data_IF_377067286463
#
_entry.id   IF_377067286463
#
_cell.length_a   1.000
_cell.length_b   1.000
_cell.length_c   1.000
_cell.angle_alpha   90.00
_cell.angle_beta   90.00
_cell.angle_gamma   90.00
#
_symmetry.space_group_name_H-M   'P 1'
#
loop_
_entity.id
_entity.type
_entity.pdbx_description
1 polymer ?
#
# COMPACT_ATOMS: atom_id res chain seq x y z
N UNK A 1 -1.56 0.20 -25.46
CA UNK A 1 -1.22 0.31 -23.97
C UNK A 1 -2.76 0.46 -22.92
N UNK A 2 -2.92 -0.83 -22.44
CA UNK A 2 -4.60 -0.06 -21.86
C UNK A 2 -3.97 0.39 -20.29
N UNK A 3 -5.01 1.12 -20.20
CA UNK A 3 -5.12 2.03 -18.90
C UNK A 3 -5.12 0.82 -18.02
N UNK A 4 -4.94 0.96 -17.02
CA UNK A 4 -5.10 -0.26 -15.81
C UNK A 4 -6.50 0.34 -14.79
N UNK A 5 -7.78 -0.02 -15.45
CA UNK A 5 -8.99 0.11 -14.92
C UNK A 5 -8.90 -0.02 -13.52
N UNK A 6 -9.31 0.36 -12.17
CA UNK A 6 -9.62 -0.10 -11.21
C UNK A 6 -10.57 -1.72 -11.03
N UNK A 7 -11.42 -1.55 -12.65
CA UNK A 7 -12.04 -2.59 -12.75
C UNK A 7 -11.16 -3.81 -12.47
N UNK A 8 -10.48 -3.49 -13.95
CA UNK A 8 -9.20 -4.88 -13.93
C UNK A 8 -8.11 -5.13 -13.09
N UNK A 9 -7.84 -4.13 -11.75
CA UNK A 9 -7.43 -4.28 -10.62
C UNK A 9 -7.96 -5.02 -10.08
N UNK A 10 -9.48 -4.72 -9.63
CA UNK A 10 -10.17 -5.88 -8.45
C UNK A 10 -10.82 -6.75 -9.24
N UNK A 11 -10.70 -7.35 -10.52
CA UNK A 11 -10.96 -8.52 -11.24
C UNK A 11 -9.22 -9.20 -10.42
N UNK A 12 -8.00 -8.64 -10.78
CA UNK A 12 -6.89 -9.48 -10.55
C UNK A 12 -6.64 -9.62 -9.15
N UNK A 13 -7.36 -8.81 -7.64
CA UNK A 13 -7.59 -9.05 -6.53
C UNK A 13 -8.13 -10.20 -5.97
N UNK A 14 -9.39 -10.26 -6.72
CA UNK A 14 -10.52 -11.60 -6.55
C UNK A 14 -10.21 -12.82 -7.04
N UNK A 15 -8.89 -12.98 -8.11
CA UNK A 15 -8.04 -14.09 -8.34
C UNK A 15 -7.51 -14.23 -7.27
N UNK A 16 -7.07 -13.68 -6.35
CA UNK A 16 -6.02 -13.64 -4.90
C UNK A 16 -7.46 -14.57 -3.68
N UNK A 17 -6.49 -15.27 -3.33
CA UNK A 17 -6.47 -15.95 -1.98
C UNK A 17 -7.47 -15.09 -1.14
N UNK A 18 -6.71 -14.11 -0.15
CA UNK A 18 -6.92 -13.31 0.21
C UNK A 18 -7.85 -12.05 -0.33
N UNK A 19 -7.65 -11.52 -1.81
CA UNK A 19 -8.55 -10.55 -2.10
C UNK A 19 -9.85 -10.54 -2.63
N UNK A 20 -10.33 -12.18 -2.81
CA UNK A 20 -11.57 -12.96 -2.59
C UNK A 20 -12.25 -12.50 -1.33
N UNK A 21 -11.88 -13.14 -0.28
CA UNK A 21 -12.40 -12.57 1.03
C UNK A 21 -12.49 -11.28 1.03
N UNK A 22 -11.61 -10.55 1.50
CA UNK A 22 -11.23 -8.82 1.83
C UNK A 22 -12.20 -8.17 1.17
N UNK A 23 -12.20 -8.29 -0.91
CA UNK A 23 -13.42 -7.34 -1.38
C UNK A 23 -14.84 -7.79 -0.79
N UNK A 24 -15.26 -8.58 -0.08
CA UNK A 24 -16.42 -8.19 0.56
C UNK A 24 -16.14 -7.84 1.41
N UNK A 25 -15.29 -7.29 2.27
CA UNK A 25 -15.39 -6.84 3.91
C UNK A 25 -15.65 -5.63 3.33
N UNK A 26 -16.87 -5.33 4.18
CA UNK A 26 -17.42 -3.78 4.85
C UNK A 26 -16.40 -2.70 4.56
N UNK A 27 -15.60 -3.00 5.45
CA UNK A 27 -14.31 -1.77 6.06
C UNK A 27 -14.00 -1.23 4.50
N UNK A 28 -14.23 -2.33 2.97
CA UNK A 28 -12.98 -1.61 2.38
C UNK A 28 -13.84 -0.66 1.70
N UNK A 29 -15.01 -0.67 2.03
CA UNK A 29 -15.95 0.89 1.22
C UNK A 29 -15.88 1.96 2.25
N UNK A 30 -15.33 1.98 3.55
CA UNK A 30 -15.67 2.72 4.22
C UNK A 30 -14.17 3.46 4.34
N UNK A 31 -13.94 5.04 4.57
CA UNK A 31 -12.72 5.75 4.17
C UNK A 31 -12.00 5.92 6.04
N UNK A 32 -12.63 5.86 6.89
CA UNK A 32 -12.26 5.99 8.43
C UNK A 32 -12.44 4.42 8.81
N UNK A 33 -11.38 3.83 9.41
CA UNK A 33 -11.21 2.88 10.05
C UNK A 33 -10.63 2.48 11.38
N UNK A 34 -11.10 2.34 12.27
CA UNK A 34 -10.83 2.44 13.88
C UNK A 34 -9.70 1.04 14.69
N UNK A 35 -8.89 0.80 14.97
CA UNK A 35 -7.77 0.27 15.25
C UNK A 35 -8.51 -0.83 15.92
N UNK A 36 -9.73 -1.22 16.73
CA UNK A 36 -10.76 -2.08 16.90
C UNK A 36 -11.53 -2.83 15.93
N UNK A 37 -11.72 -1.99 14.78
CA UNK A 37 -12.40 -2.44 13.73
C UNK A 37 -11.40 -3.53 13.03
N UNK A 38 -10.35 -2.97 13.30
CA UNK A 38 -9.01 -3.85 12.38
C UNK A 38 -8.52 -5.22 13.06
N UNK A 39 -9.07 -5.79 14.35
CA UNK A 39 -8.92 -6.40 15.60
C UNK A 39 -7.61 -6.61 16.53
N UNK A 40 -7.39 -5.17 16.61
CA UNK A 40 -6.48 -4.87 17.73
C UNK A 40 -7.19 -4.92 19.37
N UNK A 41 -6.34 -5.43 19.77
CA UNK A 41 -7.22 -5.47 21.51
C UNK A 41 -7.02 -3.75 22.34
N UNK A 42 -8.00 -3.84 22.97
CA UNK A 42 -7.87 -2.19 23.83
C UNK A 42 -6.87 -2.02 24.52
N UNK A 43 -5.96 -2.99 25.25
CA UNK A 43 -4.39 -2.38 25.29
C UNK A 43 -3.45 -2.00 24.72
N UNK A 44 -3.49 -2.81 22.92
CA UNK A 44 -2.59 -2.32 21.94
C UNK A 44 -3.32 -1.13 21.63
N UNK A 45 -4.74 -0.62 21.76
CA UNK A 45 -5.45 0.56 21.12
C UNK A 45 -4.96 1.67 22.33
N UNK A 46 -4.89 1.15 23.51
CA UNK A 46 -4.38 2.11 24.45
C UNK A 46 -2.93 2.72 24.51
N UNK A 47 -2.15 1.82 24.13
CA UNK A 47 -0.64 2.09 24.16
C UNK A 47 -0.75 3.21 22.69
N UNK A 48 -1.30 3.07 21.85
CA UNK A 48 -1.09 3.61 20.53
C UNK A 48 -1.75 5.66 20.76
N UNK A 49 -1.58 6.61 20.48
CA UNK A 49 -2.21 7.64 20.56
C UNK A 49 -3.24 7.70 19.11
N UNK A 50 -2.87 7.01 18.06
CA UNK A 50 -3.42 6.63 16.89
C UNK A 50 -4.84 5.88 17.13
N UNK A 51 -6.21 6.15 17.20
CA UNK A 51 -7.13 5.40 17.05
C UNK A 51 -7.41 5.09 16.02
N UNK A 52 -7.43 5.72 14.67
CA UNK A 52 -8.18 5.65 13.46
C UNK A 52 -7.20 5.72 12.11
N UNK A 53 -7.50 5.23 11.41
CA UNK A 53 -6.72 5.07 10.10
C UNK A 53 -7.70 5.64 9.01
N UNK A 54 -7.19 6.90 7.85
CA UNK A 54 -7.55 8.07 7.33
C UNK A 54 -7.30 7.34 6.02
N UNK A 55 -8.26 7.08 4.76
CA UNK A 55 -8.25 7.27 4.01
C UNK A 55 -8.75 8.22 2.43
N UNK A 56 -9.37 9.31 3.38
CA UNK A 56 -10.01 9.80 2.76
C UNK A 56 -9.09 10.78 1.71
N UNK A 57 -8.08 11.14 1.96
CA UNK A 57 -6.99 11.73 1.59
C UNK A 57 -6.61 11.13 -0.27
N UNK A 58 -6.86 9.91 -0.36
CA UNK A 58 -5.78 9.28 -1.63
C UNK A 58 -7.18 9.88 -2.95
N UNK A 59 -6.83 10.22 -4.02
CA UNK A 59 -7.15 10.86 -4.82
C UNK A 59 -6.58 9.92 -6.43
N UNK A 60 -5.88 8.86 -6.07
CA UNK A 60 -5.71 7.75 -6.99
C UNK A 60 -6.52 6.15 -6.69
N UNK A 61 -7.82 6.24 -6.82
CA UNK A 61 -8.41 5.26 -6.72
C UNK A 61 -7.77 3.67 -6.46
N UNK A 62 -6.73 3.33 -7.25
CA UNK A 62 -6.27 1.72 -7.27
C UNK A 62 -5.27 2.21 -6.08
N UNK A 63 -4.41 2.93 -6.02
CA UNK A 63 -3.71 2.81 -4.55
C UNK A 63 -3.64 3.26 -3.39
N UNK A 64 -5.40 4.17 -3.60
CA UNK A 64 -6.35 3.79 -2.03
C UNK A 64 -6.57 2.29 -2.03
N UNK A 65 -7.08 1.72 -3.11
CA UNK A 65 -7.51 0.38 -2.51
C UNK A 65 -6.46 -0.64 -2.49
N UNK A 66 -5.02 -0.59 -3.33
CA UNK A 66 -3.99 -1.44 -2.55
C UNK A 66 -3.62 -1.00 -1.35
N UNK A 67 -3.87 0.27 -0.64
CA UNK A 67 -3.38 1.18 0.60
C UNK A 67 -4.56 -0.29 1.49
N UNK A 68 -5.81 0.20 1.56
CA UNK A 68 -6.50 -0.70 2.40
C UNK A 68 -6.52 -1.97 2.79
N UNK A 69 -6.11 -2.91 1.40
CA UNK A 69 -5.87 -4.33 1.12
C UNK A 69 -4.30 -4.67 2.27
N UNK A 70 -3.11 -3.35 1.99
CA UNK A 70 -2.18 -3.71 2.80
C UNK A 70 -2.05 -3.87 3.98
N UNK A 71 -3.16 -2.45 4.69
CA UNK A 71 -3.55 -2.64 5.96
C UNK A 71 -3.67 -4.01 6.55
N UNK A 72 -4.49 -4.24 5.59
CA UNK A 72 -5.54 -6.01 6.27
C UNK A 72 -4.55 -7.16 6.21
N UNK A 73 -3.44 -7.16 5.19
CA UNK A 73 -2.57 -8.09 5.02
C UNK A 73 -2.09 -8.06 6.69
N UNK A 74 -1.22 -6.89 7.01
CA UNK A 74 -0.44 -6.57 8.18
C UNK A 74 -1.16 -6.35 8.98
N UNK A 75 -2.06 -6.49 9.22
CA UNK A 75 -2.97 -7.07 10.27
C UNK A 75 -3.02 -8.06 10.83
N UNK A 76 -3.25 -8.82 9.52
CA UNK A 76 -3.41 -10.78 9.60
C UNK A 76 -1.90 -11.29 9.66
N UNK A 77 -1.05 -10.34 9.28
CA UNK A 77 0.55 -10.87 9.57
C UNK A 77 0.94 -10.27 11.04
N UNK A 78 0.08 -9.84 12.16
CA UNK A 78 0.15 -9.27 13.23
C UNK A 78 1.23 -8.11 13.32
N UNK A 79 1.27 -7.05 12.95
CA UNK A 79 1.78 -6.38 12.12
C UNK A 79 1.51 -5.02 13.55
N UNK A 80 2.36 -4.33 14.13
CA UNK A 80 1.99 -3.23 14.67
C UNK A 80 1.25 -1.81 14.29
N UNK A 81 0.53 -1.66 15.04
CA UNK A 81 -0.16 -0.46 14.88
C UNK A 81 0.37 0.78 14.13
N UNK A 82 1.68 0.97 14.59
CA UNK A 82 2.34 2.02 13.92
C UNK A 82 3.52 1.74 12.97
N UNK A 83 3.30 0.26 12.43
CA UNK A 83 3.46 -0.09 10.99
C UNK A 83 2.89 0.53 10.11
N UNK A 84 1.28 0.00 10.47
CA UNK A 84 0.54 0.14 9.45
C UNK A 84 0.29 1.78 9.37
N UNK A 85 0.21 2.33 10.63
CA UNK A 85 -0.24 4.06 9.95
C UNK A 85 1.16 4.63 9.28
N UNK A 86 2.63 4.25 9.69
CA UNK A 86 3.75 4.23 9.02
C UNK A 86 3.21 4.56 7.33
N UNK A 87 3.26 3.24 7.27
CA UNK A 87 2.96 2.55 5.72
C UNK A 87 1.93 3.56 4.50
N UNK A 88 0.14 3.30 5.88
CA UNK A 88 -0.52 4.19 5.21
C UNK A 88 0.14 5.31 4.83
N UNK A 89 1.00 6.40 5.57
CA UNK A 89 1.66 7.76 5.71
C UNK A 89 2.33 7.86 4.41
N UNK A 90 2.85 7.06 4.15
CA UNK A 90 4.03 7.10 3.11
C UNK A 90 3.51 6.34 1.66
N UNK A 91 2.47 5.69 1.63
CA UNK A 91 1.80 5.28 0.60
C UNK A 91 0.63 6.65 0.42
N UNK A 92 -0.19 7.52 0.76
CA UNK A 92 -0.44 8.85 0.98
C UNK A 92 0.66 9.99 0.53
N UNK A 93 1.78 9.89 0.63
CA UNK A 93 2.95 10.74 0.25
C UNK A 93 3.17 10.25 -1.13
N UNK A 94 2.83 8.63 -2.03
CA UNK A 94 3.02 8.20 -3.09
C UNK A 94 2.13 9.05 -3.96
N UNK A 95 0.65 8.78 -3.06
CA UNK A 95 -0.44 9.43 -3.59
C UNK A 95 -0.56 10.68 -4.33
N UNK A 96 0.23 11.52 -3.54
CA UNK A 96 0.15 13.28 -3.79
C UNK A 96 1.26 13.21 -4.74
N UNK A 97 3.12 12.15 -4.74
CA UNK A 97 3.57 12.25 -5.62
C UNK A 97 3.09 11.67 -6.79
N UNK A 98 2.25 11.32 -7.19
CA UNK A 98 2.60 10.48 -8.64
C UNK A 98 1.32 11.49 -8.95
N UNK A 99 0.46 12.34 -8.48
CA UNK A 99 -0.33 13.02 -9.09
C UNK A 99 0.24 13.99 -9.36
N UNK A 100 1.40 14.73 -8.23
CA UNK A 100 2.10 16.12 -8.94
C UNK A 100 2.86 15.80 -10.05
N UNK A 101 2.84 14.33 -11.19
CA UNK A 101 3.67 13.86 -11.79
C UNK A 101 3.05 13.28 -13.33
N UNK A 102 1.51 13.69 -12.51
CA UNK A 102 0.07 12.69 -13.84
C UNK A 102 0.06 11.75 -13.45
N UNK A 103 0.70 11.32 -13.07
CA UNK A 103 1.27 9.62 -13.26
C UNK A 103 -0.30 8.87 -12.39
N UNK A 104 -1.33 8.71 -13.25
CA UNK A 104 -2.49 7.99 -12.44
C UNK A 104 -2.68 6.31 -12.71
N UNK A 105 -1.32 5.74 -13.55
CA UNK A 105 -1.76 4.54 -13.72
C UNK A 105 -0.44 3.67 -13.18
N UNK A 106 -0.82 2.79 -12.81
CA UNK A 106 0.22 1.92 -12.13
C UNK A 106 0.79 1.60 -13.43
N UNK A 107 0.83 0.87 -14.64
CA UNK A 107 1.58 0.17 -15.49
C UNK A 107 2.77 1.50 -15.73
N UNK A 108 2.27 2.42 -15.37
CA UNK A 108 3.19 3.77 -15.89
C UNK A 108 4.59 3.84 -14.84
N UNK A 109 4.13 2.86 -13.22
CA UNK A 109 5.15 3.23 -12.57
C UNK A 109 6.60 2.60 -13.14
N UNK A 110 7.69 3.47 -13.17
CA UNK A 110 8.67 3.03 -13.33
C UNK A 110 9.71 2.92 -12.03
N UNK A 111 11.04 1.78 -11.75
CA UNK A 111 12.38 2.40 -11.59
C UNK A 111 12.65 4.05 -11.17
N UNK A 112 12.69 4.64 -11.65
CA UNK A 112 12.97 5.65 -11.73
C UNK A 112 11.61 6.77 -10.98
N UNK A 113 10.68 6.61 -11.69
CA UNK A 113 9.94 7.42 -11.00
C UNK A 113 9.63 6.85 -9.34
N UNK A 114 9.86 5.85 -8.65
CA UNK A 114 10.06 5.05 -7.57
C UNK A 114 11.12 5.78 -7.03
N UNK A 115 12.23 5.76 -7.92
CA UNK A 115 13.69 6.37 -7.25
C UNK A 115 13.17 7.45 -7.15
N UNK A 116 12.72 8.31 -7.61
CA UNK A 116 12.86 10.04 -7.52
C UNK A 116 12.14 10.09 -5.93
N UNK A 117 10.60 9.59 -5.90
CA UNK A 117 9.97 9.63 -4.93
C UNK A 117 11.04 9.10 -3.57
N UNK A 118 11.44 8.06 -3.36
CA UNK A 118 12.51 7.62 -2.56
C UNK A 118 13.55 8.38 -2.30
N UNK A 119 14.24 9.12 -3.08
CA UNK A 119 15.57 10.30 -2.74
C UNK A 119 14.84 11.25 -2.01
N UNK A 120 13.34 11.68 -2.39
CA UNK A 120 13.15 12.37 -1.56
C UNK A 120 12.88 12.59 0.43
N UNK A 121 13.63 13.24 0.94
CA UNK A 121 13.52 13.46 2.30
C UNK A 121 12.58 12.56 3.31
N UNK A 122 13.22 11.77 4.03
CA UNK A 122 13.40 10.37 5.24
C UNK A 122 13.27 9.00 3.88
N UNK A 123 14.75 8.94 3.33
CA UNK A 123 14.72 8.16 2.30
C UNK A 123 14.64 6.68 2.63
N UNK A 124 15.18 6.54 3.77
CA UNK A 124 15.36 5.06 4.92
C UNK A 124 13.62 4.61 4.86
N UNK A 125 12.90 5.31 5.32
CA UNK A 125 11.36 5.03 5.48
C UNK A 125 10.55 4.79 4.32
N UNK A 126 10.90 5.60 3.07
CA UNK A 126 10.12 5.91 1.79
C UNK A 126 10.72 4.23 1.47
N UNK A 127 12.02 4.29 1.27
CA UNK A 127 12.52 2.81 0.39
C UNK A 127 12.13 1.58 1.39
N UNK A 128 12.21 1.62 2.93
CA UNK A 128 11.73 0.41 3.45
C UNK A 128 10.27 0.36 2.91
N UNK A 129 8.98 1.26 3.51
CA UNK A 129 7.93 1.18 3.26
C UNK A 129 7.67 0.67 1.33
N UNK A 130 8.33 1.55 0.46
CA UNK A 130 7.70 1.00 -0.82
C UNK A 130 8.29 -0.55 -0.89
N UNK A 131 9.87 -0.95 -0.19
CA UNK A 131 10.15 -2.08 -0.42
C UNK A 131 8.93 -3.36 -0.19
N UNK A 132 8.72 -2.68 1.04
CA UNK A 132 7.47 -3.84 1.67
C UNK A 132 6.34 -4.23 1.05
N UNK A 133 5.71 -3.13 0.89
CA UNK A 133 4.59 -3.08 0.27
C UNK A 133 4.12 -3.24 -1.35
N UNK A 134 5.67 -3.19 -2.24
CA UNK A 134 5.23 -3.78 -3.66
C UNK A 134 5.85 -5.18 -3.28
N UNK A 135 6.86 -5.77 -2.49
CA UNK A 135 6.53 -7.09 -2.59
C UNK A 135 5.35 -7.50 -1.96
N UNK A 136 5.10 -7.21 -1.34
CA UNK A 136 3.30 -7.93 -0.61
C UNK A 136 2.80 -7.66 -1.80
N UNK A 137 2.22 -6.56 -2.98
CA UNK A 137 1.48 -6.63 -3.76
C UNK A 137 1.94 -7.94 -5.01
N UNK A 138 3.28 -7.89 -5.04
CA UNK A 138 3.37 -8.92 -6.08
C UNK A 138 3.35 -10.66 -5.33
N UNK A 139 3.64 -10.68 -3.92
CA UNK A 139 3.45 -12.47 -3.49
C UNK A 139 2.09 -12.37 -3.33
N UNK A 140 1.16 -11.29 -3.42
CA UNK A 140 -0.72 -11.58 -3.08
C UNK A 140 -0.84 -11.54 -4.46
N UNK A 141 -0.67 -11.57 -5.59
CA UNK A 141 -0.63 -11.02 -7.03
C UNK A 141 -1.35 -10.08 -7.55
N UNK A 142 -1.87 -8.94 -6.25
CA UNK A 142 -2.86 -7.63 -6.79
C UNK A 142 -1.84 -6.95 -7.39
N UNK A 143 -0.71 -6.47 -8.05
CA UNK A 143 -0.12 -6.02 -8.85
C UNK A 143 1.35 -5.95 -8.48
N UNK A 144 2.08 -6.51 -9.99
CA UNK A 144 3.29 -6.79 -9.87
C UNK A 144 4.03 -5.28 -10.49
N UNK A 145 4.64 -4.41 -10.33
CA UNK A 145 5.25 -3.28 -10.62
C UNK A 145 5.97 -3.59 -11.30
N UNK A 146 6.67 -2.62 -12.28
CA UNK A 146 8.27 -2.64 -13.01
C UNK A 146 9.62 -2.15 -11.95
N UNK A 147 9.57 -2.81 -10.95
CA UNK A 147 10.30 -1.72 -9.75
C UNK A 147 11.14 -2.99 -9.15
N UNK A 148 12.37 -2.49 -8.80
CA UNK A 148 13.22 -3.67 -8.79
C UNK A 148 14.02 -3.10 -7.46
N UNK A 149 14.02 -3.14 -6.45
CA UNK A 149 14.70 -2.47 -5.13
C UNK A 149 15.76 -2.65 -5.74
N UNK A 150 16.63 -1.17 -4.99
CA UNK A 150 18.00 -1.24 -5.29
C UNK A 150 19.05 -2.30 -4.48
N UNK A 151 18.71 -2.66 -3.16
CA UNK A 151 18.94 -3.75 -2.33
C UNK A 151 19.26 -4.76 -2.93
N UNK A 152 18.36 -5.14 -3.63
CA UNK A 152 18.15 -6.64 -4.58
C UNK A 152 18.91 -6.41 -5.88
N UNK A 153 19.32 -5.56 -6.34
CA UNK A 153 19.87 -4.96 -7.43
C UNK A 153 21.53 -5.11 -7.42
N UNK A 154 21.79 -4.86 -6.25
CA UNK A 154 23.30 -4.86 -5.47
C UNK A 154 22.96 -6.44 -4.99
N UNK A 155 22.65 -7.06 -4.63
CA UNK A 155 22.63 -8.57 -4.53
C UNK A 155 22.44 -9.31 -5.70
N UNK A 156 21.69 -9.17 -6.70
CA UNK A 156 21.81 -10.20 -8.22
C UNK A 156 23.51 -9.21 -9.55
N UNK A 157 24.35 -8.46 -8.76
CA UNK A 157 25.79 -8.00 -9.38
C UNK A 157 26.70 -8.50 -8.66
N UNK A 158 26.29 -9.53 -8.00
CA UNK A 158 27.59 -10.40 -7.13
C UNK A 158 27.75 -11.43 -7.59
#
# INVERSE_FOLDING_TARGET
MTLMSLQVLQQRIVESELGKEWLKDPLLSKDIWTIKELGYSEEEEKICETKKIYFRDFRIPWLKLLTKLTVKAKVRQKGSIGTIIRQVHYLKKLDKFLLGKGCNDPELITDDLLGEFISQGEQQNRQSVITVVVKLWEDEQWLKLKYTPKKLKNRLQK
#
